data_IF_083896482681
#
_entry.id   IF_083896482681
#
_cell.length_a   1.000
_cell.length_b   1.000
_cell.length_c   1.000
_cell.angle_alpha   90.00
_cell.angle_beta   90.00
_cell.angle_gamma   90.00
#
_symmetry.space_group_name_H-M   'P 1'
#
loop_
_entity.id
_entity.type
_entity.pdbx_description
1 polymer ?
#
# COMPACT_ATOMS: atom_id res chain seq x y z
N UNK A 1 -0.71 -5.60 -19.40
CA UNK A 1 -0.07 -5.86 -17.96
C UNK A 1 1.06 -4.44 -17.37
N UNK A 2 0.34 -4.24 -16.72
CA UNK A 2 1.70 -2.88 -16.11
C UNK A 2 2.31 -3.09 -14.82
N UNK A 3 3.33 -3.10 -15.56
CA UNK A 3 4.60 -3.62 -14.81
C UNK A 3 4.75 -2.61 -13.45
N UNK A 4 4.86 -3.46 -12.09
CA UNK A 4 4.72 -2.84 -11.36
C UNK A 4 6.53 -2.73 -10.25
N UNK A 5 6.67 -1.44 -10.10
CA UNK A 5 8.14 -0.90 -9.73
C UNK A 5 8.16 -2.07 -8.19
N UNK A 6 9.69 -2.67 -8.80
CA UNK A 6 9.87 -3.15 -7.44
C UNK A 6 9.88 -2.43 -6.42
N UNK A 7 9.56 -3.11 -4.72
CA UNK A 7 9.38 -2.64 -3.59
C UNK A 7 8.25 -1.81 -3.26
N UNK A 8 7.19 -1.76 -4.38
CA UNK A 8 6.33 -1.25 -4.55
C UNK A 8 4.55 -1.97 -4.61
N UNK A 9 4.98 -3.37 -4.12
CA UNK A 9 3.98 -4.27 -3.91
C UNK A 9 3.21 -4.21 -2.90
N UNK A 10 2.01 -4.67 -3.18
CA UNK A 10 0.99 -4.46 -1.38
C UNK A 10 1.65 -5.54 -0.68
N UNK A 11 1.88 -4.85 0.62
CA UNK A 11 1.53 -6.04 1.44
C UNK A 11 0.48 -5.70 2.95
N UNK A 12 0.87 -7.43 2.66
CA UNK A 12 -0.41 -8.17 3.97
C UNK A 12 0.47 -9.08 5.37
N UNK A 13 0.13 -8.88 5.86
CA UNK A 13 0.45 -10.18 7.00
C UNK A 13 -0.93 -10.26 7.82
N UNK A 14 -0.71 -11.75 8.11
CA UNK A 14 -1.89 -12.00 9.62
C UNK A 14 -1.30 -12.42 10.70
N UNK A 15 -1.81 -11.14 11.74
CA UNK A 15 -1.73 -11.34 13.19
C UNK A 15 -2.77 -11.87 13.80
N UNK A 16 -2.73 -11.09 15.14
CA UNK A 16 -3.98 -10.96 15.81
C UNK A 16 -4.70 -10.35 15.46
N UNK A 17 -6.02 -10.82 16.39
CA UNK A 17 -7.44 -9.90 16.16
C UNK A 17 -7.62 -8.30 16.12
N UNK A 18 -6.54 -7.64 16.20
CA UNK A 18 -6.26 -5.61 15.67
C UNK A 18 -5.65 -5.71 14.37
N UNK A 19 -6.47 -5.45 13.74
CA UNK A 19 -6.06 -4.83 12.31
C UNK A 19 -5.01 -3.49 12.39
N UNK A 20 -4.48 -3.38 11.41
CA UNK A 20 -4.14 -1.97 11.29
C UNK A 20 -3.77 -1.68 9.70
N UNK A 21 -4.83 -0.46 9.15
CA UNK A 21 -4.64 -0.33 7.67
C UNK A 21 -3.27 0.63 7.41
N UNK A 22 -2.76 0.72 6.64
CA UNK A 22 -1.34 1.23 6.12
C UNK A 22 -1.88 2.33 5.05
N UNK A 23 -2.10 3.32 5.03
CA UNK A 23 -1.59 4.23 3.43
C UNK A 23 -1.06 4.84 3.34
N UNK A 24 0.11 4.66 2.09
CA UNK A 24 1.22 5.71 1.63
C UNK A 24 0.48 7.36 0.81
N UNK A 25 1.61 7.90 0.88
CA UNK A 25 0.68 9.67 0.30
C UNK A 25 1.09 9.44 -0.93
N UNK A 26 0.40 10.81 -1.70
CA UNK A 26 0.96 10.85 -3.21
C UNK A 26 2.11 11.02 -3.90
N UNK A 27 1.96 10.56 -4.96
CA UNK A 27 3.27 9.88 -5.54
C UNK A 27 4.15 9.00 -4.65
N UNK A 28 3.75 8.71 -3.95
CA UNK A 28 4.63 7.38 -2.90
C UNK A 28 4.11 6.27 -3.30
N UNK A 29 4.66 4.89 -2.99
CA UNK A 29 4.52 3.74 -2.93
C UNK A 29 4.41 3.01 -1.87
N UNK A 30 4.11 1.61 -1.35
CA UNK A 30 3.82 1.15 -0.39
C UNK A 30 5.84 0.60 0.20
N UNK A 31 6.17 0.98 -0.61
CA UNK A 31 7.66 1.67 -0.14
C UNK A 31 7.94 2.28 1.38
N UNK A 32 7.64 3.55 1.16
CA UNK A 32 7.77 4.42 2.18
C UNK A 32 6.58 4.35 3.69
N UNK A 33 5.82 3.40 3.75
CA UNK A 33 5.31 2.60 4.69
C UNK A 33 5.71 0.99 5.04
N UNK A 34 6.66 0.71 4.23
CA UNK A 34 7.31 -0.95 4.98
C UNK A 34 7.91 -0.93 6.00
N UNK A 35 8.83 0.23 6.42
CA UNK A 35 9.08 0.27 7.78
C UNK A 35 7.89 0.19 8.80
N UNK A 36 7.30 0.85 8.66
CA UNK A 36 5.96 0.27 9.83
C UNK A 36 4.95 -0.60 9.84
N UNK A 37 5.16 -1.15 8.46
CA UNK A 37 4.21 -2.55 8.12
C UNK A 37 5.06 -3.51 8.89
N UNK A 38 6.29 -3.83 8.47
CA UNK A 38 7.01 -4.55 8.97
C UNK A 38 7.41 -4.52 10.60
N UNK A 39 7.39 -3.17 11.43
CA UNK A 39 7.47 -3.15 13.07
C UNK A 39 5.97 -3.54 13.84
N UNK A 40 4.93 -3.24 13.12
CA UNK A 40 3.48 -3.71 13.57
C UNK A 40 3.37 -5.27 13.25
N UNK A 41 3.70 -5.87 11.88
CA UNK A 41 3.73 -7.16 11.99
C UNK A 41 4.47 -7.93 13.09
N UNK A 42 5.60 -7.34 13.02
CA UNK A 42 6.66 -8.08 13.98
C UNK A 42 5.88 -7.37 16.03
N UNK A 43 5.15 -6.75 16.24
CA UNK A 43 4.28 -6.25 17.02
C UNK A 43 3.32 -7.87 17.21
N UNK A 44 2.90 -8.13 16.35
CA UNK A 44 2.06 -9.09 16.14
C UNK A 44 0.48 -8.46 15.86
N UNK A 45 0.40 -7.47 15.20
CA UNK A 45 -0.96 -6.88 14.37
C UNK A 45 -1.38 -7.25 12.80
N UNK A 46 -2.37 -7.65 13.10
CA UNK A 46 -2.96 -7.78 11.21
C UNK A 46 -2.75 -6.71 10.31
N UNK A 47 -2.01 -6.54 9.82
CA UNK A 47 -1.74 -5.18 8.95
C UNK A 47 -2.01 -5.49 7.33
N UNK A 48 -2.50 -4.42 6.95
CA UNK A 48 -2.72 -4.07 5.23
C UNK A 48 -2.05 -3.17 4.85
N UNK A 49 -1.51 -3.51 3.96
CA UNK A 49 -0.93 -1.91 3.47
C UNK A 49 -0.92 -1.87 1.43
N UNK A 50 -2.24 -1.87 1.04
CA UNK A 50 -2.86 -1.82 -0.21
C UNK A 50 -1.37 -0.72 -0.93
N UNK A 51 -1.30 -0.80 -2.29
CA UNK A 51 -0.65 0.15 -3.13
C UNK A 51 -1.98 0.61 -3.90
N UNK A 52 -1.89 1.82 -3.85
CA UNK A 52 -2.72 3.42 -4.31
C UNK A 52 -3.42 2.93 -5.99
N UNK A 53 -4.04 3.21 -6.72
CA UNK A 53 -4.00 3.09 -7.93
C UNK A 53 -3.49 3.94 -8.62
N UNK A 54 -2.66 3.65 -10.21
CA UNK A 54 -1.77 4.44 -10.43
C UNK A 54 -0.80 4.31 -9.65
N UNK A 55 -0.30 4.40 -8.56
CA UNK A 55 0.78 4.58 -7.81
C UNK A 55 1.96 3.24 -7.89
N UNK A 56 3.05 3.46 -7.74
CA UNK A 56 4.20 1.95 -7.80
C UNK A 56 4.40 1.64 -9.19
N UNK A 57 3.76 2.37 -10.38
CA UNK A 57 4.34 1.77 -11.71
C UNK A 57 4.92 2.85 -13.00
N UNK A 58 3.97 3.39 -13.33
CA UNK A 58 4.44 5.02 -14.05
C UNK A 58 4.13 5.90 -13.95
N UNK A 59 3.75 7.28 -14.73
CA UNK A 59 3.28 8.74 -14.29
C UNK A 59 2.33 8.49 -15.15
N UNK A 60 2.28 7.89 -16.03
CA UNK A 60 1.00 8.36 -17.13
C UNK A 60 -0.47 7.14 -16.09
N UNK A 61 0.10 5.79 -15.49
CA UNK A 61 -1.16 5.12 -14.77
C UNK A 61 -1.71 6.37 -13.53
N UNK A 62 -0.65 6.95 -12.85
CA UNK A 62 -1.23 7.98 -11.90
C UNK A 62 -1.94 8.83 -12.63
N UNK A 63 -1.29 9.69 -13.43
CA UNK A 63 -2.57 10.62 -14.65
C UNK A 63 -3.54 9.96 -15.04
N UNK A 64 -3.69 9.25 -15.00
CA UNK A 64 -5.35 8.04 -15.43
C UNK A 64 -6.32 7.97 -14.07
N UNK A 65 -5.36 8.13 -12.95
CA UNK A 65 -6.35 7.30 -11.22
C UNK A 65 -7.08 8.65 -11.20
N UNK A 66 -8.10 8.55 -10.60
CA UNK A 66 -8.98 9.39 -9.39
C UNK A 66 -8.59 9.15 -7.96
N UNK A 67 -9.47 10.23 -7.22
CA UNK A 67 -8.97 9.98 -5.88
C UNK A 67 -10.13 8.58 -5.58
N UNK A 68 -11.39 8.49 -5.96
CA UNK A 68 -12.22 7.78 -5.57
C UNK A 68 -11.23 5.84 -6.01
N UNK A 69 -10.68 5.61 -7.23
CA UNK A 69 -10.00 4.92 -6.86
C UNK A 69 -8.75 4.65 -6.38
N UNK A 70 -8.40 5.68 -5.76
CA UNK A 70 -7.30 5.61 -4.73
C UNK A 70 -7.87 5.68 -2.97
N UNK A 71 -9.64 5.10 -2.73
CA UNK A 71 -9.81 5.11 -1.53
C UNK A 71 -9.90 3.56 -1.37
N UNK A 72 -9.13 3.67 -0.13
CA UNK A 72 -8.85 2.06 0.72
C UNK A 72 -10.38 1.61 0.83
N UNK A 73 -11.17 0.69 0.43
CA UNK A 73 -12.03 0.23 0.50
C UNK A 73 -12.36 -1.13 1.61
N UNK A 74 -13.42 -0.92 3.02
CA UNK A 74 -12.73 -1.93 3.58
C UNK A 74 -14.43 -3.39 3.47
#
# INVERSE_FOLDING_TARGET
MTTIMKGAESYYHQGNNIGILLSHGFTGSTFSMMPLAEAYSEAGYTVCLPRLAGHGTNLEDMAASTYVETMISG
#
